data_IF_939531023022
#
_entry.id   IF_939531023022
#
_cell.length_a   1.000
_cell.length_b   1.000
_cell.length_c   1.000
_cell.angle_alpha   90.00
_cell.angle_beta   90.00
_cell.angle_gamma   90.00
#
_symmetry.space_group_name_H-M   'P 1'
#
loop_
_entity.id
_entity.type
_entity.pdbx_description
1 polymer ?
#
# COMPACT_ATOMS: atom_id res chain seq x y z
N UNK A 1 -21.63 27.40 -12.78
CA UNK A 1 -21.98 26.61 -12.13
C UNK A 1 -20.90 25.41 -12.79
N UNK A 2 -20.91 24.83 -13.97
CA UNK A 2 -19.69 24.06 -14.90
C UNK A 2 -17.66 24.59 -13.72
N UNK A 3 -17.53 25.65 -14.01
CA UNK A 3 -16.29 26.38 -13.57
C UNK A 3 -16.02 25.79 -12.32
N UNK A 4 -16.82 25.35 -11.03
CA UNK A 4 -16.25 25.21 -9.83
C UNK A 4 -15.78 23.53 -9.83
N UNK A 5 -16.78 22.71 -10.93
CA UNK A 5 -16.53 21.44 -11.32
C UNK A 5 -15.20 21.50 -11.98
N UNK A 6 -14.58 21.60 -12.91
CA UNK A 6 -13.40 21.91 -13.60
C UNK A 6 -12.19 21.95 -12.72
N UNK A 7 -11.87 22.84 -11.86
CA UNK A 7 -10.65 22.82 -10.61
C UNK A 7 -10.72 22.41 -9.61
N UNK A 8 -12.10 21.59 -9.33
CA UNK A 8 -12.16 20.04 -8.11
C UNK A 8 -11.26 18.76 -9.16
N UNK A 9 -11.59 19.01 -10.21
CA UNK A 9 -11.15 17.83 -11.37
C UNK A 9 -9.67 17.53 -11.22
N UNK A 10 -9.16 19.35 -11.64
CA UNK A 10 -8.08 18.99 -12.20
C UNK A 10 -6.96 18.83 -10.18
N UNK A 11 -7.48 19.47 -9.19
CA UNK A 11 -7.01 19.17 -7.86
C UNK A 11 -6.87 17.42 -7.56
N UNK A 12 -8.25 16.84 -7.94
CA UNK A 12 -8.21 15.60 -7.48
C UNK A 12 -7.46 14.50 -8.93
N UNK A 13 -7.22 15.14 -10.05
CA UNK A 13 -6.31 14.07 -11.06
C UNK A 13 -4.48 14.29 -10.52
N UNK A 14 -4.19 15.92 -10.06
CA UNK A 14 -2.40 15.85 -9.84
C UNK A 14 -2.84 15.07 -8.49
N UNK A 15 -3.78 14.80 -7.52
CA UNK A 15 -3.51 13.77 -6.35
C UNK A 15 -3.28 12.64 -6.55
N UNK A 16 -4.33 11.96 -6.95
CA UNK A 16 -3.91 10.96 -8.01
C UNK A 16 -2.66 10.34 -8.55
N UNK A 17 -2.11 11.79 -9.81
CA UNK A 17 -0.73 11.24 -9.81
C UNK A 17 0.04 11.36 -9.08
N UNK A 18 0.47 11.94 -7.97
CA UNK A 18 1.53 12.00 -6.67
C UNK A 18 0.63 10.52 -6.42
N UNK A 19 -0.03 10.26 -6.02
CA UNK A 19 -0.81 9.04 -5.29
C UNK A 19 0.50 8.03 -6.02
N UNK A 20 -0.08 8.02 -7.17
CA UNK A 20 0.24 6.87 -7.98
C UNK A 20 1.97 6.68 -8.26
N UNK A 21 2.87 7.77 -8.33
CA UNK A 21 4.12 8.13 -8.44
C UNK A 21 5.05 7.47 -7.04
N UNK A 22 3.98 7.65 -6.23
CA UNK A 22 4.62 7.36 -4.77
C UNK A 22 4.33 6.16 -4.85
N UNK A 23 3.17 5.42 -5.36
CA UNK A 23 3.50 4.33 -5.19
C UNK A 23 4.19 3.29 -6.10
N UNK A 24 4.41 3.77 -7.11
CA UNK A 24 5.53 3.87 -8.33
C UNK A 24 6.93 3.07 -7.06
N UNK A 25 7.19 4.32 -6.61
CA UNK A 25 8.62 4.54 -6.14
C UNK A 25 8.81 3.41 -4.64
N UNK A 26 7.62 3.17 -4.13
CA UNK A 26 7.38 2.39 -2.84
C UNK A 26 7.70 1.12 -3.42
N UNK A 27 7.29 0.77 -5.13
CA UNK A 27 7.53 -0.84 -4.85
C UNK A 27 8.39 -1.10 -5.73
N UNK A 28 9.13 -0.29 -6.28
CA UNK A 28 10.81 0.09 -6.88
C UNK A 28 11.56 -0.03 -5.60
N UNK A 29 11.38 0.35 -4.32
CA UNK A 29 12.16 -0.15 -3.25
C UNK A 29 12.24 -1.47 -2.90
N UNK A 30 10.65 -1.52 -2.52
CA UNK A 30 10.12 -3.15 -1.83
C UNK A 30 11.45 -3.70 -3.17
N UNK A 31 11.23 -3.94 -4.38
CA UNK A 31 11.89 -4.96 -5.31
C UNK A 31 13.46 -4.62 -5.44
N UNK A 32 13.79 -3.46 -4.79
CA UNK A 32 15.24 -3.53 -4.66
C UNK A 32 15.65 -4.50 -3.45
N UNK A 33 14.96 -4.42 -2.23
CA UNK A 33 15.16 -4.87 -1.15
C UNK A 33 15.30 -6.43 -1.43
N UNK A 34 13.99 -7.04 -2.33
CA UNK A 34 13.44 -8.06 -2.64
C UNK A 34 15.17 -9.11 -3.44
N UNK A 35 15.21 -8.00 -4.54
CA UNK A 35 16.69 -7.93 -4.86
C UNK A 35 18.14 -8.60 -4.19
N UNK A 36 18.33 -7.88 -3.24
CA UNK A 36 19.54 -7.63 -2.41
C UNK A 36 19.59 -9.31 -1.75
N UNK A 37 18.25 -9.28 -0.99
CA UNK A 37 17.74 -10.93 -0.43
C UNK A 37 18.21 -12.47 -1.71
N UNK A 38 17.42 -12.29 -2.93
CA UNK A 38 17.20 -13.14 -3.53
C UNK A 38 18.32 -13.43 -4.96
N UNK A 39 18.83 -13.03 -4.46
CA UNK A 39 20.67 -13.04 -5.18
C UNK A 39 21.80 -13.64 -4.06
N UNK A 40 21.28 -13.72 -2.62
CA UNK A 40 21.54 -14.96 -1.92
C UNK A 40 20.98 -16.08 -1.99
N UNK A 41 20.10 -16.21 -2.37
CA UNK A 41 19.12 -17.61 -2.75
C UNK A 41 18.98 -18.64 -3.87
N UNK A 42 19.02 -17.84 -5.17
CA UNK A 42 19.18 -17.92 -6.20
C UNK A 42 20.49 -17.50 -7.37
N UNK A 43 21.22 -18.30 -7.68
CA UNK A 43 22.38 -18.03 -8.96
C UNK A 43 21.52 -18.00 -10.11
N UNK A 44 20.19 -17.33 -10.43
CA UNK A 44 20.27 -17.25 -11.97
C UNK A 44 19.65 -15.88 -12.25
N UNK A 45 20.68 -15.03 -12.86
CA UNK A 45 21.02 -13.79 -13.35
C UNK A 45 19.88 -13.43 -14.46
N UNK A 46 19.27 -14.12 -14.93
CA UNK A 46 18.33 -14.18 -16.31
C UNK A 46 16.58 -13.85 -15.88
N UNK A 47 16.03 -13.69 -14.63
CA UNK A 47 14.63 -13.59 -14.82
C UNK A 47 14.60 -12.07 -13.93
N UNK A 48 15.72 -11.11 -14.40
CA UNK A 48 16.06 -9.96 -14.03
C UNK A 48 14.97 -8.99 -14.62
N UNK A 49 14.25 -8.99 -15.82
CA UNK A 49 13.83 -8.51 -16.23
C UNK A 49 13.39 -8.31 -17.32
N UNK A 50 12.33 -9.81 -16.87
CA UNK A 50 10.70 -10.13 -17.96
C UNK A 50 9.73 -8.92 -17.26
N UNK A 51 8.70 -9.02 -18.99
CA UNK A 51 7.43 -8.69 -18.11
C UNK A 51 7.22 -8.73 -17.25
N UNK A 52 6.80 -9.93 -16.10
CA UNK A 52 5.93 -9.52 -14.87
C UNK A 52 6.27 -8.83 -13.96
N UNK A 53 7.94 -7.88 -14.08
CA UNK A 53 8.36 -7.24 -12.68
C UNK A 53 7.82 -5.92 -13.15
N UNK A 54 7.81 -5.26 -14.68
CA UNK A 54 6.54 -4.49 -14.68
C UNK A 54 5.07 -4.21 -14.50
N UNK A 55 4.17 -5.78 -14.83
CA UNK A 55 3.21 -5.77 -14.38
C UNK A 55 2.99 -5.48 -12.91
N UNK A 56 3.90 -6.00 -12.15
CA UNK A 56 3.44 -5.76 -10.60
C UNK A 56 3.69 -4.42 -10.39
N UNK A 57 5.13 -3.75 -10.67
CA UNK A 57 5.12 -2.32 -11.30
C UNK A 57 3.66 -1.55 -11.10
N UNK A 58 3.40 -1.93 -11.94
CA UNK A 58 1.69 -1.09 -12.33
C UNK A 58 0.51 -1.31 -11.74
N UNK A 59 0.68 -2.35 -10.90
CA UNK A 59 -0.39 -3.29 -10.08
C UNK A 59 -0.08 -2.68 -8.62
N UNK A 60 0.84 -2.29 -8.14
CA UNK A 60 1.01 -1.69 -7.17
C UNK A 60 0.61 0.10 -7.04
N UNK A 61 1.24 0.32 -8.11
CA UNK A 61 0.60 1.75 -8.74
C UNK A 61 -0.26 2.22 -8.74
N UNK A 62 -1.19 1.48 -9.58
CA UNK A 62 -2.63 1.41 -9.78
C UNK A 62 -3.15 1.09 -8.61
N UNK A 63 -2.80 0.47 -7.67
CA UNK A 63 -3.73 -0.24 -6.32
C UNK A 63 -3.63 1.05 -5.52
N UNK A 64 -2.08 1.57 -5.52
CA UNK A 64 -2.03 2.92 -4.54
C UNK A 64 -3.11 4.29 -4.76
N UNK A 65 -3.64 4.43 -6.57
CA UNK A 65 -4.14 5.30 -6.81
C UNK A 65 -5.46 4.84 -6.83
N UNK A 66 -5.89 3.93 -6.57
CA UNK A 66 -7.30 3.08 -6.50
C UNK A 66 -7.47 3.57 -4.92
N UNK A 67 -7.04 3.56 -4.02
CA UNK A 67 -7.16 3.58 -2.60
C UNK A 67 -7.38 4.94 -2.37
N UNK A 68 -6.30 5.61 -3.03
CA UNK A 68 -5.92 6.93 -2.88
C UNK A 68 -7.21 7.93 -3.62
N UNK A 69 -8.43 7.02 -4.21
CA UNK A 69 -9.39 7.52 -5.27
C UNK A 69 -10.59 7.13 -4.17
N UNK A 70 -10.78 6.13 -3.40
CA UNK A 70 -11.54 5.24 -2.55
C UNK A 70 -11.58 5.97 -1.54
N UNK A 71 -10.24 6.76 -0.88
CA UNK A 71 -10.60 7.22 0.68
C UNK A 71 -11.09 8.11 0.27
N UNK A 72 -11.51 9.29 -0.12
CA UNK A 72 -12.83 10.35 -0.64
C UNK A 72 -13.90 10.13 -0.22
N UNK A 73 -14.09 8.30 -0.47
CA UNK A 73 -15.71 7.85 -0.20
C UNK A 73 -15.66 7.58 1.11
N UNK A 74 -14.73 7.09 1.50
CA UNK A 74 -14.76 6.53 3.01
C UNK A 74 -14.80 7.95 3.80
N UNK A 75 -14.09 8.68 3.79
CA UNK A 75 -14.40 9.96 4.65
C UNK A 75 -15.44 10.92 4.72
N UNK A 76 -16.52 10.48 3.44
CA UNK A 76 -17.84 11.20 3.26
C UNK A 76 -18.56 10.59 3.89
N UNK A 77 -18.47 8.97 3.92
CA UNK A 77 -19.30 8.39 4.99
C UNK A 77 -19.00 8.53 6.55
N UNK A 78 -17.89 8.59 7.01
CA UNK A 78 -17.36 9.19 8.38
C UNK A 78 -17.90 10.54 8.71
N UNK A 79 -17.53 11.81 7.80
CA UNK A 79 -18.36 13.01 8.13
C UNK A 79 -19.08 12.83 8.53
N UNK A 80 -20.16 12.21 8.14
CA UNK A 80 -21.66 12.31 8.67
C UNK A 80 -21.92 11.66 10.17
N UNK A 81 -20.85 11.20 10.79
CA UNK A 81 -20.90 11.25 12.12
C UNK A 81 -19.72 12.18 12.90
N UNK A 82 -18.88 12.87 12.65
CA UNK A 82 -18.14 13.30 12.89
C UNK A 82 -17.78 15.07 13.03
N UNK A 83 -19.10 15.67 13.10
CA UNK A 83 -19.23 17.32 13.03
C UNK A 83 -18.33 18.11 14.52
N UNK A 84 -17.58 17.04 14.85
CA UNK A 84 -16.98 17.87 16.51
C UNK A 84 -15.55 17.44 16.33
N UNK A 85 -14.76 17.31 15.67
CA UNK A 85 -13.09 17.22 15.73
C UNK A 85 -12.29 18.02 14.48
N UNK A 86 -12.52 18.90 14.52
CA UNK A 86 -12.12 20.46 13.32
C UNK A 86 -10.86 20.98 14.22
N UNK A 87 -9.65 20.42 14.17
CA UNK A 87 -8.08 21.00 14.26
C UNK A 87 -7.18 20.64 14.47
N UNK A 88 -6.37 19.41 13.19
CA UNK A 88 -5.47 18.92 13.38
C UNK A 88 -4.78 18.21 12.23
N UNK A 89 -4.74 19.39 10.98
CA UNK A 89 -3.92 19.48 9.81
C UNK A 89 -2.91 19.23 9.56
N UNK A 90 -1.86 19.68 10.45
CA UNK A 90 -0.09 19.99 10.37
C UNK A 90 0.46 18.65 10.36
N UNK A 91 0.12 18.43 11.98
CA UNK A 91 0.05 16.98 13.06
C UNK A 91 0.16 15.82 11.42
N UNK A 92 -0.77 15.54 11.22
CA UNK A 92 -1.54 14.80 9.92
C UNK A 92 -0.27 14.05 9.02
N UNK A 93 0.60 14.43 8.47
CA UNK A 93 1.58 14.63 7.58
C UNK A 93 2.72 13.97 7.64
N UNK A 94 3.27 14.58 9.61
CA UNK A 94 4.00 13.52 9.77
C UNK A 94 3.79 12.24 10.29
N UNK A 95 2.96 11.65 10.83
CA UNK A 95 2.37 10.62 11.25
C UNK A 95 2.72 9.50 9.88
N UNK A 96 1.85 10.40 8.55
CA UNK A 96 1.56 9.29 7.60
C UNK A 96 3.27 9.21 6.83
N UNK A 97 4.68 10.13 6.81
CA UNK A 97 6.01 10.19 6.90
C UNK A 97 6.49 8.84 7.69
N UNK A 98 6.07 8.71 8.75
CA UNK A 98 6.38 8.30 10.12
C UNK A 98 5.97 6.25 9.28
N UNK A 99 4.59 6.69 9.60
CA UNK A 99 4.41 5.13 9.06
C UNK A 99 4.74 4.48 7.89
N UNK A 100 5.14 5.10 6.43
CA UNK A 100 6.33 4.90 5.39
C UNK A 100 7.49 4.40 5.47
N UNK A 101 8.15 5.01 7.09
CA UNK A 101 9.48 4.84 6.92
C UNK A 101 9.44 3.32 7.96
N UNK A 102 8.39 3.30 9.06
CA UNK A 102 8.27 1.92 9.68
C UNK A 102 7.85 0.56 9.08
N UNK A 103 6.78 1.53 7.98
CA UNK A 103 6.63 0.05 6.76
C UNK A 103 8.11 -0.78 5.94
N UNK A 104 8.61 0.50 5.18
CA UNK A 104 9.92 -0.24 4.49
C UNK A 104 10.96 -0.58 5.46
N UNK A 105 10.57 -0.42 6.96
CA UNK A 105 11.72 -0.81 7.77
C UNK A 105 11.20 -2.30 7.88
N UNK A 106 10.42 -2.77 8.51
CA UNK A 106 9.69 -3.94 8.86
C UNK A 106 9.78 -4.93 7.34
N UNK A 107 9.38 -3.96 6.33
CA UNK A 107 10.27 -4.94 5.09
C UNK A 107 11.34 -5.31 5.07
N UNK A 108 11.89 -4.33 5.31
CA UNK A 108 13.68 -4.79 5.33
C UNK A 108 13.53 -5.77 5.93
N UNK A 109 13.58 -5.73 7.45
CA UNK A 109 13.58 -6.47 8.51
C UNK A 109 13.24 -8.06 7.94
N UNK A 110 11.82 -8.30 7.30
CA UNK A 110 10.69 -8.91 7.16
C UNK A 110 12.15 -10.47 5.98
N UNK A 111 12.52 -9.43 5.48
CA UNK A 111 13.56 -10.30 4.21
C UNK A 111 14.40 -10.83 4.86
N UNK A 112 15.60 -9.64 5.90
CA UNK A 112 16.66 -10.20 6.49
C UNK A 112 16.95 -10.88 7.06
N UNK A 113 15.87 -11.35 8.32
CA UNK A 113 15.33 -12.40 9.13
C UNK A 113 14.98 -13.71 8.64
N UNK A 114 15.97 -14.24 8.41
CA UNK A 114 15.29 -15.90 8.25
C UNK A 114 14.49 -16.81 9.17
N UNK A 115 13.36 -16.37 8.71
CA UNK A 115 12.07 -17.33 10.16
C UNK A 115 12.18 -18.87 9.75
N UNK A 116 12.11 -19.42 10.57
CA UNK A 116 12.31 -20.72 10.68
C UNK A 116 11.10 -21.46 9.82
N UNK A 117 10.36 -20.87 9.97
CA UNK A 117 8.53 -21.39 9.87
C UNK A 117 7.63 -19.88 9.15
N UNK A 118 7.04 -20.80 8.19
CA UNK A 118 5.58 -19.50 7.61
C UNK A 118 4.29 -18.69 9.10
N UNK A 119 4.11 -20.51 10.17
CA UNK A 119 3.34 -19.51 10.77
C UNK A 119 4.01 -18.36 11.41
N UNK A 120 5.42 -18.33 11.94
CA UNK A 120 6.26 -17.15 12.78
C UNK A 120 6.01 -15.81 11.85
N UNK A 121 6.69 -16.39 10.91
CA UNK A 121 6.33 -15.15 10.01
C UNK A 121 5.18 -14.41 10.04
N UNK A 122 3.59 -14.79 9.43
CA UNK A 122 2.74 -14.31 9.57
C UNK A 122 1.95 -13.85 10.83
N UNK A 123 2.25 -14.45 11.90
CA UNK A 123 2.14 -13.91 13.44
C UNK A 123 2.91 -12.49 13.41
N UNK A 124 4.14 -12.52 12.70
CA UNK A 124 4.76 -11.24 13.14
C UNK A 124 4.25 -10.07 12.16
N UNK A 125 3.64 -10.43 10.99
CA UNK A 125 2.91 -9.42 10.30
C UNK A 125 1.94 -9.01 10.81
N UNK A 126 1.09 -10.35 11.30
CA UNK A 126 -0.45 -9.58 11.83
C UNK A 126 -0.20 -8.97 13.15
N UNK A 127 0.95 -8.88 13.88
CA UNK A 127 0.98 -8.38 15.50
C UNK A 127 1.78 -6.60 14.86
N UNK A 128 2.47 -6.87 13.60
CA UNK A 128 2.39 -5.49 12.96
C UNK A 128 1.17 -4.69 12.31
N UNK A 129 0.21 -5.18 11.76
CA UNK A 129 -0.94 -4.74 11.19
C UNK A 129 -1.71 -3.72 12.56
N UNK A 130 -2.03 -5.09 13.42
CA UNK A 130 -2.70 -4.87 14.57
C UNK A 130 -1.89 -3.04 15.61
N UNK A 131 -0.56 -3.62 15.82
CA UNK A 131 0.40 -2.23 16.16
C UNK A 131 -0.28 -1.69 15.32
N UNK A 132 -0.13 -1.21 13.75
CA UNK A 132 -0.47 0.01 12.87
C UNK A 132 -2.17 0.48 13.24
N UNK A 133 -2.63 -0.70 13.12
CA UNK A 133 -3.25 0.11 13.35
C UNK A 133 -3.92 0.99 14.82
N UNK A 134 -3.60 0.48 15.70
CA UNK A 134 -3.52 0.79 17.04
C UNK A 134 -3.08 2.38 17.51
N UNK A 135 -1.89 2.44 16.90
CA UNK A 135 -1.30 3.81 16.28
C UNK A 135 -1.44 4.74 15.75
N UNK A 136 -2.10 4.62 14.63
CA UNK A 136 -1.87 5.18 13.38
C UNK A 136 -3.24 5.37 12.74
N UNK A 137 -3.99 4.38 12.62
CA UNK A 137 -5.62 4.48 12.35
C UNK A 137 -6.40 3.89 13.25
N UNK A 138 -6.98 4.44 14.27
CA UNK A 138 -7.89 3.83 15.30
C UNK A 138 -9.10 3.40 14.83
N UNK A 139 -9.39 3.88 13.59
CA UNK A 139 -10.75 3.42 12.87
C UNK A 139 -11.15 2.30 12.33
N UNK A 140 -12.07 1.64 12.79
CA UNK A 140 -12.35 0.34 12.98
C UNK A 140 -12.94 -0.34 10.94
N UNK A 141 -13.46 0.96 11.04
CA UNK A 141 -14.16 0.97 9.17
C UNK A 141 -12.81 0.91 8.21
N UNK A 142 -11.33 2.07 8.75
CA UNK A 142 -10.55 1.95 7.54
C UNK A 142 -9.77 0.28 7.84
N UNK A 143 -9.69 -0.05 8.76
CA UNK A 143 -9.31 -1.47 8.63
C UNK A 143 -9.70 -2.56 8.02
N UNK A 144 -11.12 -2.84 8.43
CA UNK A 144 -12.19 -3.58 7.86
C UNK A 144 -11.89 -3.37 6.30
N UNK A 145 -11.91 -1.93 5.64
CA UNK A 145 -11.91 -1.69 4.12
C UNK A 145 -10.62 -1.87 3.96
N UNK A 146 -9.24 -2.16 4.51
CA UNK A 146 -8.42 -1.97 4.00
C UNK A 146 -8.09 -4.48 3.90
N UNK A 147 -8.57 -4.84 5.28
CA UNK A 147 -8.73 -6.08 4.87
C UNK A 147 -9.58 -6.41 3.62
N UNK A 148 -10.32 -6.22 3.51
CA UNK A 148 -11.53 -6.20 1.78
C UNK A 148 -10.48 -5.76 0.59
N UNK A 149 -9.92 -4.94 0.56
CA UNK A 149 -9.14 -4.98 -0.33
C UNK A 149 -8.02 -6.08 -0.51
N UNK A 150 -7.36 -6.52 0.85
CA UNK A 150 -6.43 -7.37 0.54
C UNK A 150 -6.70 -8.55 -0.10
N UNK A 151 -7.80 -9.03 0.68
CA UNK A 151 -8.55 -9.89 -0.07
C UNK A 151 -8.78 -10.21 -1.37
N UNK A 152 -9.24 -9.16 -2.04
CA UNK A 152 -9.96 -9.03 -3.56
C UNK A 152 -8.47 -9.13 -4.46
N UNK A 153 -7.30 -8.29 -4.03
CA UNK A 153 -5.70 -8.57 -4.23
C UNK A 153 -5.36 -9.65 -4.63
N UNK A 154 -5.11 -10.05 -3.42
CA UNK A 154 -4.78 -11.69 -3.40
C UNK A 154 -5.05 -12.75 -4.19
N UNK A 155 -6.57 -12.54 -3.91
CA UNK A 155 -7.48 -13.43 -5.24
C UNK A 155 -6.99 -13.00 -6.79
N UNK A 156 -7.03 -11.88 -6.85
CA UNK A 156 -6.42 -11.58 -7.79
C UNK A 156 -5.50 -11.82 -9.34
N UNK A 157 -4.26 -11.84 -7.76
CA UNK A 157 -2.74 -12.20 -8.15
C UNK A 157 -3.27 -14.08 -8.19
N UNK A 158 -3.49 -14.72 -7.21
CA UNK A 158 -3.90 -16.13 -7.40
C UNK A 158 -4.81 -17.00 -8.68
N UNK A 159 -5.79 -15.16 -9.31
CA UNK A 159 -6.39 -15.98 -10.46
C UNK A 159 -5.46 -15.84 -11.78
N UNK A 160 -4.41 -14.65 -11.73
CA UNK A 160 -3.51 -14.13 -12.62
C UNK A 160 -2.26 -15.13 -12.78
N UNK A 161 -1.81 -15.81 -11.44
CA UNK A 161 -0.82 -16.50 -11.79
C UNK A 161 -1.24 -18.29 -11.89
N UNK A 162 -2.25 -18.64 -11.79
CA UNK A 162 -2.84 -19.78 -12.05
C UNK A 162 -3.32 -19.61 -14.17
N UNK A 163 -3.76 -18.57 -14.62
CA UNK A 163 -3.83 -18.24 -15.59
C UNK A 163 -2.50 -18.34 -16.56
N UNK A 164 -1.32 -18.09 -16.14
CA UNK A 164 0.02 -18.02 -16.26
C UNK A 164 0.46 -16.76 -16.85
N UNK A 165 -0.29 -16.13 -16.70
CA UNK A 165 0.38 -14.51 -16.87
C UNK A 165 0.45 -13.87 -15.97
N UNK A 166 1.33 -14.08 -14.67
CA UNK A 166 2.41 -13.88 -13.75
C UNK A 166 3.65 -14.68 -14.08
#
# INVERSE_FOLDING_TARGET
MTTMFMGSVSSCSLRSVKLFTFGCTLAVVLMTFQYEHKLRLFNSPRLMLTLPSLSLISICGFGAALVGFLYPMVITTMERTSFLEHDNSVVRKSEVCKSVVIFLGINHLCVKIPFQSDLHFTLTLAFFCIAFWWWFDRSIINFIFSILISLILTMTIEILLRAGAL
#
